data_IF_985252630155
#
_entry.id   IF_985252630155
#
_cell.length_a   1.000
_cell.length_b   1.000
_cell.length_c   1.000
_cell.angle_alpha   90.00
_cell.angle_beta   90.00
_cell.angle_gamma   90.00
#
_symmetry.space_group_name_H-M   'P 1'
#
loop_
_entity.id
_entity.type
_entity.pdbx_description
1 polymer ?
#
# COMPACT_ATOMS: atom_id res chain seq x y z
N UNK A 1 -15.98 14.21 -2.90
CA UNK A 1 -14.56 13.33 -2.82
C UNK A 1 -15.29 12.28 -1.55
N UNK A 2 -15.05 11.15 -2.85
CA UNK A 2 -15.54 9.69 -2.30
C UNK A 2 -14.29 9.81 -1.00
N UNK A 3 -14.95 9.14 0.60
CA UNK A 3 -14.05 8.23 1.41
C UNK A 3 -13.36 7.67 1.32
N UNK A 4 -13.53 6.65 0.30
CA UNK A 4 -12.30 5.96 -0.56
C UNK A 4 -10.94 6.46 -1.14
N UNK A 5 -11.12 7.88 -1.46
CA UNK A 5 -10.12 8.47 -2.03
C UNK A 5 -9.26 9.33 -1.61
N UNK A 6 -10.10 9.43 -0.31
CA UNK A 6 -9.06 10.43 0.92
C UNK A 6 -8.78 9.02 1.64
N UNK A 7 -9.00 7.83 1.59
CA UNK A 7 -8.16 6.37 2.33
C UNK A 7 -6.84 6.58 1.75
N UNK A 8 -6.85 6.38 0.75
CA UNK A 8 -6.14 6.12 -0.45
C UNK A 8 -4.95 7.17 -0.73
N UNK A 9 -5.44 8.37 -0.90
CA UNK A 9 -4.30 9.48 -0.98
C UNK A 9 -3.46 10.03 0.85
N UNK A 10 -4.63 9.22 1.68
CA UNK A 10 -3.84 9.56 2.95
C UNK A 10 -2.44 8.57 3.44
N UNK A 11 -2.78 6.68 3.16
CA UNK A 11 -1.84 5.90 2.83
C UNK A 11 -0.63 6.71 2.26
N UNK A 12 -0.43 7.11 1.27
CA UNK A 12 0.11 7.21 0.35
C UNK A 12 1.06 8.39 0.76
N UNK A 13 0.76 9.23 1.35
CA UNK A 13 1.80 9.93 2.18
C UNK A 13 3.24 9.87 3.12
N UNK A 14 3.88 10.91 3.26
CA UNK A 14 4.92 10.47 4.34
C UNK A 14 4.67 10.48 5.78
N UNK A 15 4.49 9.15 6.16
CA UNK A 15 3.72 9.20 8.21
C UNK A 15 4.75 9.51 8.74
N UNK A 16 6.29 9.84 8.66
CA UNK A 16 7.43 9.59 9.66
C UNK A 16 7.78 11.22 9.17
N UNK A 17 7.87 12.52 9.84
CA UNK A 17 8.49 13.67 10.34
C UNK A 17 9.82 13.19 9.77
N UNK A 18 11.08 13.83 8.53
CA UNK A 18 11.82 13.72 8.40
C UNK A 18 13.30 14.01 8.98
N UNK A 19 12.73 15.06 10.31
CA UNK A 19 13.71 15.68 11.15
C UNK A 19 13.44 14.93 12.46
N UNK A 20 12.13 14.21 12.95
CA UNK A 20 12.52 13.85 14.30
C UNK A 20 11.98 12.28 14.06
N UNK A 21 11.66 11.33 12.96
CA UNK A 21 11.41 9.91 12.50
C UNK A 21 10.27 9.73 13.61
N UNK A 22 9.36 10.55 14.08
CA UNK A 22 8.13 10.52 14.90
C UNK A 22 7.02 10.71 14.00
N UNK A 23 5.90 9.71 14.30
CA UNK A 23 4.99 9.38 13.21
C UNK A 23 4.29 11.39 13.29
N UNK A 24 3.79 11.77 12.64
CA UNK A 24 3.34 12.99 12.27
C UNK A 24 1.54 13.07 13.24
N UNK A 25 1.58 14.19 13.48
CA UNK A 25 0.16 13.97 14.35
C UNK A 25 -0.87 14.01 13.53
N UNK A 26 -0.82 14.03 12.50
CA UNK A 26 -1.76 13.78 10.72
C UNK A 26 -2.21 12.15 11.19
N UNK A 27 -0.95 11.72 10.90
CA UNK A 27 -0.59 10.15 11.12
C UNK A 27 -1.76 9.27 12.16
N UNK A 28 -1.26 10.17 13.16
CA UNK A 28 -1.38 9.92 14.42
C UNK A 28 -3.02 9.48 15.20
N UNK A 29 -3.63 10.76 14.34
CA UNK A 29 -5.00 11.15 14.38
C UNK A 29 -5.76 10.36 13.55
N UNK A 30 -4.93 10.20 12.03
CA UNK A 30 -5.47 8.75 11.10
C UNK A 30 -6.29 7.64 11.41
N UNK A 31 -4.69 6.63 12.04
CA UNK A 31 -4.71 5.83 12.85
C UNK A 31 -6.12 5.73 13.81
N UNK A 32 -6.02 6.83 14.60
CA UNK A 32 -7.04 6.79 15.62
C UNK A 32 -8.37 6.96 14.89
N UNK A 33 -8.59 7.27 13.98
CA UNK A 33 -10.09 7.49 13.33
C UNK A 33 -10.23 6.32 12.70
N UNK A 34 -9.30 5.74 11.84
CA UNK A 34 -9.42 4.15 11.43
C UNK A 34 -10.10 3.06 12.03
N UNK A 35 -9.34 3.18 13.77
CA UNK A 35 -9.46 2.02 14.96
C UNK A 35 -11.09 2.83 14.73
N UNK A 36 -11.73 3.81 15.33
CA UNK A 36 -13.09 4.10 15.51
C UNK A 36 -14.03 3.63 14.62
N UNK A 37 -13.53 3.26 13.54
CA UNK A 37 -14.54 3.05 12.06
C UNK A 37 -14.60 1.47 12.05
N UNK A 38 -13.59 0.58 12.82
CA UNK A 38 -13.55 -0.46 12.75
C UNK A 38 -13.94 -1.57 13.84
N UNK A 39 -14.38 -0.50 15.35
CA UNK A 39 -15.17 -0.99 16.58
C UNK A 39 -17.02 -1.12 15.59
N UNK A 40 -17.05 -2.20 16.15
CA UNK A 40 -18.58 -2.13 15.39
C UNK A 40 -19.12 -1.73 16.28
N UNK A 41 -19.98 -0.20 15.91
CA UNK A 41 -20.67 0.74 16.39
C UNK A 41 -22.23 0.13 16.43
N UNK A 42 -22.46 -0.86 17.68
CA UNK A 42 -24.35 -0.88 18.00
C UNK A 42 -25.19 0.07 17.85
N UNK A 43 -25.54 0.30 16.76
CA UNK A 43 -26.96 0.88 16.63
C UNK A 43 -27.99 0.36 17.06
N UNK A 44 -28.46 0.61 18.63
CA UNK A 44 -29.63 0.00 19.59
C UNK A 44 -29.63 1.24 20.24
N UNK A 45 -30.76 1.32 20.27
CA UNK A 45 -31.67 2.55 20.75
C UNK A 45 -31.41 2.64 22.50
N UNK A 46 -30.99 3.57 22.99
CA UNK A 46 -30.53 3.49 24.58
C UNK A 46 -32.35 3.76 25.37
N UNK A 47 -32.90 2.46 25.41
CA UNK A 47 -34.34 2.57 26.79
C UNK A 47 -34.14 1.15 27.62
N UNK A 48 -34.35 1.99 28.95
CA UNK A 48 -34.29 0.95 29.64
C UNK A 48 -33.17 0.98 30.71
N UNK A 49 -33.10 1.61 31.86
CA UNK A 49 -32.69 1.95 33.31
C UNK A 49 -33.09 0.29 33.96
N UNK A 50 -32.25 -0.57 33.79
CA UNK A 50 -32.90 -1.99 33.80
C UNK A 50 -31.87 -2.77 34.16
N UNK A 51 -31.66 -3.13 35.68
CA UNK A 51 -30.60 -4.27 36.44
C UNK A 51 -29.52 -4.83 35.78
N UNK A 52 -28.65 -4.56 36.25
CA UNK A 52 -27.17 -5.92 36.23
C UNK A 52 -28.09 -7.41 36.42
N UNK A 53 -26.90 -7.82 35.29
CA UNK A 53 -26.82 -8.85 35.14
C UNK A 53 -25.18 -8.82 34.30
N UNK A 54 -24.67 -8.82 35.05
CA UNK A 54 -22.75 -8.98 34.82
C UNK A 54 -22.37 -10.39 34.22
N UNK A 55 -22.79 -10.22 32.78
CA UNK A 55 -22.38 -11.65 31.86
C UNK A 55 -21.92 -10.98 30.49
N UNK A 56 -21.03 -10.33 30.54
CA UNK A 56 -20.12 -9.83 30.04
C UNK A 56 -19.40 -11.79 29.82
N UNK A 57 -19.29 -12.61 28.45
CA UNK A 57 -18.44 -13.86 28.62
C UNK A 57 -17.36 -12.78 28.56
N UNK A 58 -16.20 -13.05 29.40
CA UNK A 58 -14.97 -12.17 28.41
C UNK A 58 -14.61 -12.55 27.57
N UNK A 59 -14.21 -12.05 26.28
CA UNK A 59 -13.23 -12.15 25.59
C UNK A 59 -12.06 -13.01 26.04
N UNK A 60 -12.09 -14.08 26.66
CA UNK A 60 -11.78 -15.13 27.34
C UNK A 60 -10.90 -16.21 26.48
N UNK A 61 -11.14 -16.36 25.41
CA UNK A 61 -10.84 -16.94 24.40
C UNK A 61 -9.09 -16.84 23.72
N UNK A 62 -8.32 -17.23 24.13
CA UNK A 62 -6.84 -17.05 23.61
C UNK A 62 -6.47 -16.94 22.11
N UNK A 63 -6.38 -16.30 21.46
CA UNK A 63 -6.08 -16.11 20.42
C UNK A 63 -5.87 -17.84 19.89
N UNK A 64 -5.96 -18.40 18.48
CA UNK A 64 -5.52 -20.35 18.41
C UNK A 64 -4.28 -20.04 18.32
N UNK A 65 -3.29 -20.99 19.13
CA UNK A 65 -1.85 -20.65 19.37
C UNK A 65 -1.82 -21.15 18.53
N UNK A 66 -1.26 -19.98 17.36
CA UNK A 66 -0.18 -20.18 16.55
C UNK A 66 1.17 -20.25 16.84
N UNK A 67 1.76 -21.69 15.81
CA UNK A 67 3.26 -21.90 16.74
C UNK A 67 4.02 -21.10 16.17
N UNK A 68 4.93 -20.37 16.83
CA UNK A 68 5.99 -19.43 16.37
C UNK A 68 6.74 -19.87 15.24
N UNK A 69 7.42 -21.29 15.25
CA UNK A 69 8.22 -21.80 14.04
C UNK A 69 7.16 -21.17 12.93
N UNK A 70 6.13 -21.78 12.49
CA UNK A 70 5.21 -21.79 11.85
C UNK A 70 4.78 -19.79 11.12
N UNK A 71 4.98 -19.12 11.85
CA UNK A 71 5.40 -18.07 11.52
C UNK A 71 6.27 -17.53 11.01
N UNK A 72 7.88 -17.87 11.91
CA UNK A 72 9.38 -17.63 11.09
C UNK A 72 8.96 -18.33 10.02
N UNK A 73 8.73 -19.02 9.67
CA UNK A 73 8.74 -19.92 8.09
C UNK A 73 8.03 -18.73 7.29
N UNK A 74 6.89 -19.02 7.65
CA UNK A 74 5.71 -17.82 6.67
C UNK A 74 6.43 -16.33 6.05
N UNK A 75 7.20 -15.98 7.44
CA UNK A 75 7.99 -14.90 6.89
C UNK A 75 8.70 -14.94 6.01
N UNK A 76 9.94 -15.77 6.26
CA UNK A 76 11.04 -15.88 5.41
C UNK A 76 10.46 -16.56 4.02
N UNK A 77 9.72 -17.54 3.61
CA UNK A 77 8.67 -17.50 2.38
C UNK A 77 8.76 -16.12 1.65
N UNK A 78 7.61 -15.55 2.01
CA UNK A 78 7.41 -14.12 2.20
C UNK A 78 8.78 -13.09 1.43
N UNK A 79 9.38 -12.95 2.70
CA UNK A 79 10.62 -12.68 1.84
C UNK A 79 11.46 -12.90 1.18
N UNK A 80 11.45 -14.53 0.88
CA UNK A 80 11.99 -14.93 -0.45
C UNK A 80 10.92 -14.45 -2.15
N UNK A 81 9.80 -14.48 -1.42
CA UNK A 81 9.04 -13.72 -2.53
C UNK A 81 9.14 -12.83 -2.77
N UNK A 82 9.35 -11.42 -2.16
CA UNK A 82 9.35 -10.09 -1.99
C UNK A 82 10.94 -10.14 -2.93
N UNK A 83 11.66 -10.75 -2.98
CA UNK A 83 13.28 -10.65 -3.35
C UNK A 83 13.68 -11.08 -4.60
N UNK A 84 12.33 -12.23 -5.23
CA UNK A 84 12.40 -12.63 -6.59
C UNK A 84 11.28 -11.53 -6.99
N UNK A 85 10.58 -11.27 -6.81
CA UNK A 85 9.81 -10.24 -7.29
C UNK A 85 10.51 -8.78 -7.79
N UNK A 86 11.00 -8.34 -6.72
CA UNK A 86 12.29 -7.08 -6.78
C UNK A 86 13.28 -7.43 -8.23
N UNK A 87 13.70 -8.96 -8.27
CA UNK A 87 14.45 -9.14 -9.16
C UNK A 87 14.07 -9.57 -10.83
N UNK A 88 12.58 -9.34 -10.98
CA UNK A 88 11.90 -9.20 -11.97
C UNK A 88 11.40 -8.33 -12.34
N UNK A 89 11.08 -6.98 -11.33
CA UNK A 89 11.31 -6.09 -11.45
C UNK A 89 12.26 -5.23 -12.32
N UNK A 90 13.22 -5.33 -11.39
CA UNK A 90 14.46 -4.89 -11.86
C UNK A 90 14.74 -5.12 -13.01
N UNK A 91 14.80 -6.76 -13.49
CA UNK A 91 15.26 -7.42 -14.75
C UNK A 91 13.91 -6.70 -16.31
N UNK A 92 12.91 -6.75 -15.57
CA UNK A 92 11.94 -5.67 -16.42
C UNK A 92 12.41 -4.48 -16.88
N UNK A 93 12.55 -3.75 -16.13
CA UNK A 93 12.64 -2.21 -16.25
C UNK A 93 13.94 -2.15 -16.95
N UNK A 94 15.16 -2.81 -16.48
CA UNK A 94 16.07 -2.85 -17.61
C UNK A 94 15.84 -3.46 -19.15
N UNK A 95 15.17 -4.25 -19.49
CA UNK A 95 14.44 -4.90 -20.35
C UNK A 95 13.91 -3.81 -20.83
N UNK A 96 12.63 -2.86 -20.53
CA UNK A 96 12.26 -1.87 -20.78
C UNK A 96 12.98 -0.76 -21.17
N UNK A 97 14.12 0.05 -20.68
CA UNK A 97 15.04 0.91 -20.90
C UNK A 97 16.06 0.45 -22.03
N UNK A 98 15.91 -0.42 -22.36
CA UNK A 98 17.37 -1.14 -23.67
C UNK A 98 16.37 -1.41 -24.71
N UNK A 99 15.11 -1.67 -24.54
CA UNK A 99 13.83 -1.22 -25.94
C UNK A 99 14.01 0.34 -26.16
N UNK A 100 13.60 1.19 -25.48
CA UNK A 100 13.36 2.48 -25.25
C UNK A 100 14.74 3.27 -25.96
N UNK A 101 15.77 2.60 -25.59
CA UNK A 101 17.00 3.39 -26.39
C UNK A 101 17.38 2.60 -27.05
N UNK A 102 16.69 1.40 -28.07
CA UNK A 102 17.22 1.16 -29.23
C UNK A 102 15.89 2.02 -30.35
N UNK A 103 14.61 2.10 -29.69
CA UNK A 103 13.54 3.06 -30.14
C UNK A 103 14.16 4.24 -30.74
N UNK A 104 14.55 5.10 -29.25
CA UNK A 104 15.75 6.21 -29.87
C UNK A 104 16.65 6.32 -30.62
N UNK A 105 17.38 5.65 -30.62
CA UNK A 105 18.44 5.62 -31.81
C UNK A 105 18.11 5.23 -32.72
N UNK A 106 16.93 4.25 -33.53
CA UNK A 106 15.89 4.53 -34.66
C UNK A 106 15.62 5.53 -35.21
N UNK A 107 14.58 6.63 -34.09
CA UNK A 107 14.17 7.48 -34.42
C UNK A 107 15.20 8.41 -34.58
N UNK A 108 16.43 8.65 -33.84
CA UNK A 108 17.43 9.52 -34.58
C UNK A 108 18.15 9.32 -35.55
N UNK A 109 18.41 7.78 -36.24
CA UNK A 109 18.51 8.05 -37.22
C UNK A 109 17.51 8.42 -38.19
N UNK A 110 16.38 7.96 -38.33
CA UNK A 110 15.34 8.25 -39.11
C UNK A 110 15.35 9.89 -39.20
N UNK A 111 15.32 10.83 -38.07
CA UNK A 111 15.31 12.24 -38.40
C UNK A 111 16.22 12.80 -38.72
N UNK A 112 17.82 12.15 -39.26
CA UNK A 112 18.76 12.65 -39.90
C UNK A 112 18.68 12.21 -41.34
N UNK A 113 17.94 11.45 -41.80
CA UNK A 113 17.65 10.48 -42.95
C UNK A 113 16.49 11.63 -43.62
N UNK A 114 15.49 12.35 -42.92
CA UNK A 114 14.15 12.84 -42.83
C UNK A 114 13.88 14.23 -42.18
N UNK A 115 15.04 15.47 -42.23
CA UNK A 115 14.92 16.75 -41.34
C UNK A 115 13.79 16.92 -41.72
N UNK A 116 13.08 17.08 -42.39
CA UNK A 116 11.67 17.97 -42.94
C UNK A 116 10.65 17.12 -42.22
N UNK A 117 10.99 16.05 -41.68
CA UNK A 117 9.34 15.06 -41.23
C UNK A 117 9.35 15.06 -39.96
N UNK A 118 8.04 14.99 -39.13
CA UNK A 118 7.68 15.41 -38.31
C UNK A 118 7.28 13.84 -37.52
N UNK A 119 8.19 13.37 -36.59
CA UNK A 119 7.87 12.11 -36.31
C UNK A 119 7.23 12.30 -34.92
N UNK A 120 5.71 11.35 -35.29
CA UNK A 120 5.07 11.49 -33.43
C UNK A 120 5.72 11.29 -32.63
N UNK A 121 5.84 12.27 -31.51
CA UNK A 121 6.02 11.70 -30.06
C UNK A 121 5.55 10.59 -29.52
N UNK A 122 5.82 9.28 -29.55
CA UNK A 122 5.37 7.98 -28.72
C UNK A 122 5.56 8.17 -27.67
N UNK A 123 4.56 8.81 -26.80
CA UNK A 123 5.12 8.58 -25.24
C UNK A 123 4.48 7.58 -24.60
N UNK A 124 5.83 6.98 -23.76
CA UNK A 124 5.43 6.01 -22.58
C UNK A 124 4.15 5.95 -22.18
N UNK A 125 3.11 5.02 -21.92
CA UNK A 125 1.72 5.36 -21.09
C UNK A 125 1.82 5.39 -19.89
#
# INVERSE_FOLDING_TARGET
MSSSNYFRSWIDRPHLDPNTRLLTEEYQRGITEFMGLSVPKKKGRLVGLGRRSRSAAPSSAPPPYVDPEVLTAQLKDKDDRISALETQMAAQQAGYETQKRLNEQMMEMMKRMYPNEVFPNIQDP
#
